data_IF_733153444830
#
_entry.id   IF_733153444830
#
_cell.length_a   1.000
_cell.length_b   1.000
_cell.length_c   1.000
_cell.angle_alpha   90.00
_cell.angle_beta   90.00
_cell.angle_gamma   90.00
#
_symmetry.space_group_name_H-M   'P 1'
#
loop_
_entity.id
_entity.type
_entity.pdbx_description
1 polymer ?
#
# COMPACT_ATOMS: atom_id res chain seq x y z
N UNK A 1 -46.52 -20.58 18.85
CA UNK A 1 -46.18 -19.92 19.47
C UNK A 1 -44.37 -19.09 19.46
N UNK A 2 -44.33 -18.81 18.10
CA UNK A 2 -43.09 -18.30 17.59
C UNK A 2 -42.04 -16.72 17.72
N UNK A 3 -41.13 -16.74 18.57
CA UNK A 3 -40.56 -16.20 19.50
C UNK A 3 -39.77 -15.09 17.99
N UNK A 4 -39.87 -13.94 18.64
CA UNK A 4 -39.47 -12.89 17.75
C UNK A 4 -37.59 -12.99 18.12
N UNK A 5 -36.43 -13.34 17.10
CA UNK A 5 -35.08 -13.03 17.20
C UNK A 5 -35.19 -11.60 17.10
N UNK A 6 -34.84 -10.90 18.51
CA UNK A 6 -34.44 -9.68 18.61
C UNK A 6 -33.07 -9.38 17.71
N UNK A 7 -33.40 -8.19 16.77
CA UNK A 7 -31.96 -7.79 15.87
C UNK A 7 -31.70 -5.76 16.56
N UNK A 8 -31.58 -6.12 17.81
CA UNK A 8 -31.36 -4.87 18.17
C UNK A 8 -29.49 -4.82 18.42
N UNK A 9 -28.77 -5.62 18.57
CA UNK A 9 -27.14 -5.05 19.08
C UNK A 9 -26.50 -5.02 17.85
N UNK A 10 -26.81 -5.77 16.33
CA UNK A 10 -26.43 -5.99 15.30
C UNK A 10 -26.65 -4.51 14.70
N UNK A 11 -27.45 -3.76 14.49
CA UNK A 11 -27.79 -2.45 13.85
C UNK A 11 -27.09 -1.15 14.62
N UNK A 12 -26.50 -0.76 15.67
CA UNK A 12 -25.30 0.28 15.83
C UNK A 12 -24.23 -0.36 15.58
N UNK A 13 -23.58 -1.25 15.69
CA UNK A 13 -21.87 -1.85 15.18
C UNK A 13 -22.31 -1.92 13.44
N UNK A 14 -22.84 -2.03 12.86
CA UNK A 14 -23.07 -2.07 11.88
C UNK A 14 -23.27 -0.76 10.99
N UNK A 15 -23.73 -0.11 11.59
CA UNK A 15 -24.28 1.78 11.17
C UNK A 15 -22.91 2.18 11.14
N UNK A 16 -21.77 1.58 12.58
CA UNK A 16 -20.62 1.98 12.69
C UNK A 16 -19.36 1.90 12.05
N UNK A 17 -19.99 0.93 11.82
CA UNK A 17 -18.83 -0.07 10.09
C UNK A 17 -19.08 0.95 9.07
N UNK A 18 -20.73 0.87 8.75
CA UNK A 18 -21.10 1.70 7.59
C UNK A 18 -20.39 2.83 7.34
N UNK A 19 -20.30 3.76 8.88
CA UNK A 19 -19.77 4.99 8.91
C UNK A 19 -18.22 4.86 8.75
N UNK A 20 -17.51 4.22 8.98
CA UNK A 20 -16.03 3.98 9.01
C UNK A 20 -15.68 3.95 7.91
N UNK A 21 -16.31 2.98 7.00
CA UNK A 21 -16.27 2.53 5.54
C UNK A 21 -16.52 3.68 4.34
N UNK A 22 -17.60 4.75 5.12
CA UNK A 22 -17.96 5.65 4.19
C UNK A 22 -16.61 6.88 4.01
N UNK A 23 -16.48 7.28 5.66
CA UNK A 23 -15.18 8.46 5.81
C UNK A 23 -14.08 7.84 4.94
N UNK A 24 -13.94 5.77 4.95
CA UNK A 24 -12.72 5.84 4.58
C UNK A 24 -12.98 6.01 2.84
N UNK A 25 -13.94 5.58 2.32
CA UNK A 25 -14.25 5.75 0.67
C UNK A 25 -14.04 7.35 0.07
N UNK A 26 -14.27 8.48 1.08
CA UNK A 26 -14.50 9.88 1.35
C UNK A 26 -12.76 10.13 0.94
N UNK A 27 -12.01 9.67 2.10
CA UNK A 27 -10.79 10.15 2.42
C UNK A 27 -9.99 9.22 0.88
N UNK A 28 -10.36 8.41 0.52
CA UNK A 28 -9.68 7.87 -0.77
C UNK A 28 -9.77 9.01 -2.32
N UNK A 29 -11.14 9.00 -1.58
CA UNK A 29 -11.20 9.94 -3.44
C UNK A 29 -10.81 11.57 -3.09
N UNK A 30 -10.58 12.10 -2.26
CA UNK A 30 -10.01 13.45 -1.62
C UNK A 30 -8.29 13.22 -2.11
N UNK A 31 -8.13 11.71 -1.60
CA UNK A 31 -6.29 11.43 -1.75
C UNK A 31 -6.29 11.07 -3.20
N UNK A 32 -7.12 10.93 -3.79
CA UNK A 32 -6.91 10.62 -5.47
C UNK A 32 -6.60 12.04 -6.24
N UNK A 33 -7.22 12.88 -5.44
CA UNK A 33 -6.97 14.41 -6.72
C UNK A 33 -5.25 15.41 -5.85
N UNK A 34 -4.71 15.07 -5.20
CA UNK A 34 -3.07 14.96 -4.73
C UNK A 34 -2.22 13.95 -4.53
N UNK A 35 -1.45 13.72 -5.24
CA UNK A 35 -0.16 12.64 -5.47
C UNK A 35 0.57 12.58 -4.05
N UNK A 36 0.32 13.59 -3.43
CA UNK A 36 1.34 13.43 -2.08
C UNK A 36 0.22 12.68 -0.79
N UNK A 37 -1.05 13.34 -0.68
CA UNK A 37 -1.64 12.35 -0.32
C UNK A 37 -2.34 10.90 -0.53
N UNK A 38 -2.07 10.50 -1.96
CA UNK A 38 -2.36 9.46 -2.37
C UNK A 38 -1.31 8.30 -2.07
N UNK A 39 0.33 9.29 -1.73
CA UNK A 39 1.24 8.37 -1.12
C UNK A 39 0.80 7.88 0.56
N UNK A 40 0.39 8.75 0.80
CA UNK A 40 0.20 9.07 2.74
C UNK A 40 -1.22 7.60 3.06
N UNK A 41 -1.99 7.88 1.91
CA UNK A 41 -3.07 6.83 2.12
C UNK A 41 -2.79 5.09 2.01
N UNK A 42 -1.86 5.43 1.22
CA UNK A 42 -0.83 4.00 0.60
C UNK A 42 -0.34 2.97 1.71
N UNK A 43 0.43 4.52 2.43
CA UNK A 43 1.08 4.15 3.72
C UNK A 43 0.62 3.61 4.78
N UNK A 44 -0.79 4.79 4.97
CA UNK A 44 -1.41 4.07 6.34
C UNK A 44 -2.77 2.48 5.98
N UNK A 45 -2.45 2.86 4.96
CA UNK A 45 -3.38 1.49 4.52
C UNK A 45 -2.56 0.13 4.56
N UNK A 46 -1.42 0.00 3.89
CA UNK A 46 -0.50 -0.99 3.93
C UNK A 46 0.64 -1.35 5.62
N UNK A 47 0.04 -0.05 6.65
CA UNK A 47 0.69 -0.18 7.73
C UNK A 47 2.24 -0.10 7.80
N UNK A 48 2.68 0.30 6.57
CA UNK A 48 4.03 0.32 5.85
C UNK A 48 5.01 0.73 6.99
N UNK A 49 5.85 0.27 7.67
CA UNK A 49 6.87 0.62 8.62
C UNK A 49 7.57 2.52 8.31
N UNK A 50 7.72 3.28 8.95
CA UNK A 50 8.40 4.36 8.62
C UNK A 50 9.82 3.86 7.91
N UNK A 51 9.94 4.43 6.87
CA UNK A 51 11.20 4.69 5.95
C UNK A 51 12.54 5.11 7.22
N UNK A 52 12.98 4.24 7.58
CA UNK A 52 14.68 4.59 8.18
C UNK A 52 15.68 5.14 7.88
N UNK A 53 15.62 5.61 6.44
CA UNK A 53 16.29 6.60 5.91
C UNK A 53 15.66 7.30 4.91
N UNK A 54 14.54 8.18 5.16
CA UNK A 54 13.97 9.12 4.56
C UNK A 54 14.87 9.74 3.24
N UNK A 55 14.66 9.55 2.02
CA UNK A 55 15.27 9.83 0.87
C UNK A 55 15.02 11.82 0.68
N UNK A 56 14.12 12.25 1.42
CA UNK A 56 14.18 13.47 1.78
C UNK A 56 14.19 14.06 3.24
N UNK A 57 14.77 15.12 2.78
CA UNK A 57 15.37 15.86 4.36
C UNK A 57 13.97 16.63 4.85
N UNK A 58 14.13 16.62 6.20
CA UNK A 58 12.59 17.92 6.55
C UNK A 58 12.53 19.00 5.94
N UNK A 59 13.32 19.37 4.63
CA UNK A 59 12.70 20.68 4.15
C UNK A 59 12.49 20.21 2.57
N UNK A 60 12.53 19.08 2.26
CA UNK A 60 11.79 18.33 1.51
C UNK A 60 13.02 18.21 0.01
N UNK A 61 14.26 18.34 0.59
CA UNK A 61 15.54 18.90 -0.15
C UNK A 61 15.72 17.55 -0.53
N UNK A 62 16.62 16.76 -2.00
CA UNK A 62 16.74 15.12 -1.49
C UNK A 62 18.47 15.12 -0.69
N UNK A 63 18.28 14.04 0.26
CA UNK A 63 19.52 14.19 1.18
C UNK A 63 20.64 13.88 0.30
N UNK A 64 20.51 13.14 -0.84
CA UNK A 64 21.19 12.09 -1.31
C UNK A 64 21.89 12.66 -2.88
N UNK A 65 23.00 12.86 -3.21
CA UNK A 65 23.25 13.42 -4.77
C UNK A 65 22.80 12.24 -5.22
N UNK A 66 22.70 12.77 -6.78
CA UNK A 66 21.46 11.81 -7.68
C UNK A 66 22.54 10.59 -8.30
N UNK A 67 23.77 10.61 -8.20
CA UNK A 67 24.59 9.15 -7.78
C UNK A 67 24.36 8.29 -7.06
N UNK A 68 24.28 8.52 -5.85
CA UNK A 68 24.23 8.06 -4.45
C UNK A 68 22.19 7.66 -4.39
N UNK A 69 21.36 8.09 -5.36
CA UNK A 69 20.22 7.57 -5.64
C UNK A 69 20.08 6.55 -6.52
N UNK A 70 20.94 6.77 -7.12
CA UNK A 70 20.71 5.47 -8.02
C UNK A 70 21.50 3.98 -7.63
N UNK A 71 22.34 3.89 -7.04
CA UNK A 71 23.34 3.23 -6.16
C UNK A 71 22.45 2.72 -4.92
N UNK A 72 21.42 3.73 -4.32
CA UNK A 72 20.51 2.72 -3.46
C UNK A 72 19.43 2.42 -4.06
N UNK A 73 19.15 2.67 -4.78
CA UNK A 73 17.75 1.92 -5.62
C UNK A 73 18.19 0.65 -6.49
N UNK A 74 19.16 0.96 -6.74
CA UNK A 74 20.10 -0.30 -7.50
C UNK A 74 19.78 -1.57 -6.36
N UNK A 75 20.41 -1.12 -5.47
CA UNK A 75 20.60 -2.10 -4.01
C UNK A 75 19.13 -2.79 -3.70
N UNK A 76 18.63 -1.94 -3.35
CA UNK A 76 17.22 -2.30 -2.80
C UNK A 76 16.34 -3.18 -3.69
N UNK A 77 16.75 -3.07 -5.09
CA UNK A 77 16.06 -3.69 -6.11
C UNK A 77 16.72 -5.11 -6.17
N UNK A 78 17.99 -5.48 -5.95
CA UNK A 78 18.85 -6.48 -5.68
C UNK A 78 18.59 -7.38 -4.37
N UNK A 79 18.19 -6.90 -3.30
CA UNK A 79 17.53 -7.52 -2.35
C UNK A 79 15.78 -7.65 -2.26
N UNK A 80 15.31 -7.62 -2.85
CA UNK A 80 13.74 -7.34 -2.85
C UNK A 80 13.33 -8.40 -4.10
N UNK A 81 14.32 -8.41 -5.10
CA UNK A 81 13.80 -8.85 -6.60
C UNK A 81 15.19 -10.02 -6.95
N UNK A 82 14.58 -11.20 -7.02
CA UNK A 82 15.45 -12.48 -7.21
C UNK A 82 15.11 -11.98 -8.70
N UNK A 83 16.07 -12.06 -9.61
CA UNK A 83 15.84 -12.49 -11.15
C UNK A 83 15.25 -13.95 -11.45
N UNK A 84 14.08 -13.83 -12.11
CA UNK A 84 13.37 -14.91 -12.70
C UNK A 84 14.09 -16.14 -13.26
N UNK A 85 14.24 -16.91 -13.09
CA UNK A 85 14.82 -18.06 -13.98
C UNK A 85 14.43 -17.74 -15.04
N UNK A 86 15.30 -17.67 -16.13
CA UNK A 86 15.26 -18.03 -17.78
C UNK A 86 14.71 -19.45 -17.83
N UNK A 87 13.25 -19.01 -18.92
CA UNK A 87 12.27 -20.44 -19.20
C UNK A 87 13.32 -21.18 -19.82
N UNK A 88 13.46 -22.56 -19.13
CA UNK A 88 14.49 -23.59 -19.54
C UNK A 88 13.85 -23.61 -21.09
N UNK A 89 14.67 -23.75 -21.84
CA UNK A 89 15.03 -23.62 -23.88
C UNK A 89 14.38 -25.24 -23.98
N UNK A 90 13.77 -26.03 -22.61
CA UNK A 90 13.72 -27.51 -23.45
C UNK A 90 12.12 -27.63 -23.73
N UNK A 91 11.34 -26.56 -24.01
CA UNK A 91 9.76 -27.05 -23.83
C UNK A 91 9.63 -26.94 -26.00
N UNK A 92 10.71 -26.81 -26.77
CA UNK A 92 11.10 -27.01 -28.25
C UNK A 92 11.28 -28.20 -28.61
N UNK A 93 11.07 -29.49 -27.29
CA UNK A 93 11.13 -30.61 -28.18
C UNK A 93 10.23 -31.70 -27.80
N UNK A 94 9.09 -30.89 -27.93
CA UNK A 94 7.83 -31.85 -27.62
C UNK A 94 6.60 -31.32 -28.41
N UNK A 95 7.31 -31.30 -29.84
CA UNK A 95 6.08 -31.27 -30.89
C UNK A 95 6.30 -32.54 -31.77
#
# INVERSE_FOLDING_TARGET
MGSPTTPTAHAPAQRQLAKAVARRAAHVSNAAEDWKSLHQLYRRLTRAPAPVTPLFDKTGKYRYAVKDQAEILAKHLEEQFTAHPAPDSSEAALH
#
